data_IF_986419447146
#
_entry.id   IF_986419447146
#
_cell.length_a   1.000
_cell.length_b   1.000
_cell.length_c   1.000
_cell.angle_alpha   90.00
_cell.angle_beta   90.00
_cell.angle_gamma   90.00
#
_symmetry.space_group_name_H-M   'P 1'
#
loop_
_entity.id
_entity.type
_entity.pdbx_description
1 polymer ?
#
# COMPACT_ATOMS: atom_id res chain seq x y z
N UNK A 1 -4.95 4.06 -17.11
CA UNK A 1 -4.33 4.49 -16.16
C UNK A 1 -4.94 5.65 -15.28
N UNK A 2 -5.22 5.71 -14.35
CA UNK A 2 -6.01 6.30 -13.04
C UNK A 2 -4.89 6.30 -11.78
N UNK A 3 -4.40 7.50 -11.84
CA UNK A 3 -3.71 7.95 -10.64
C UNK A 3 -4.14 8.32 -9.52
N UNK A 4 -4.12 7.71 -8.06
CA UNK A 4 -4.73 8.02 -7.34
C UNK A 4 -4.01 8.79 -6.05
N UNK A 5 -4.19 10.00 -5.49
CA UNK A 5 -3.83 10.48 -4.45
C UNK A 5 -3.70 9.83 -2.74
N UNK A 6 -3.37 10.31 -1.76
CA UNK A 6 -2.89 9.13 -0.39
C UNK A 6 -4.38 9.30 -0.10
N UNK A 7 -5.33 10.38 -0.33
CA UNK A 7 -7.12 10.76 0.00
C UNK A 7 -7.51 9.94 -1.31
N UNK A 8 -7.14 9.08 -1.68
CA UNK A 8 -7.94 8.73 -3.11
C UNK A 8 -8.86 9.26 -4.11
N UNK A 9 -8.70 10.60 -3.84
CA UNK A 9 -8.99 11.69 -5.43
C UNK A 9 -8.62 11.78 -6.42
N UNK A 10 -8.59 11.34 -7.67
CA UNK A 10 -7.91 10.95 -8.85
C UNK A 10 -7.16 12.68 -9.06
N UNK A 11 -6.19 11.81 -8.62
CA UNK A 11 -4.82 12.97 -9.41
C UNK A 11 -4.61 13.08 -10.90
N UNK A 12 -5.16 12.21 -11.36
CA UNK A 12 -4.56 11.93 -13.14
C UNK A 12 -5.33 10.50 -13.91
N UNK A 13 -5.92 10.72 -15.07
CA UNK A 13 -6.72 10.37 -16.22
C UNK A 13 -5.92 9.90 -17.07
N UNK A 14 -4.87 8.56 -17.28
CA UNK A 14 -4.71 8.81 -19.05
C UNK A 14 -5.76 7.23 -19.42
N UNK A 15 -5.85 7.42 -20.55
CA UNK A 15 -6.36 6.61 -21.85
C UNK A 15 -5.22 6.35 -22.41
N UNK A 16 -4.62 5.20 -22.76
CA UNK A 16 -3.92 4.44 -23.81
C UNK A 16 -3.90 3.87 -24.26
N UNK A 17 -4.09 3.48 -26.01
CA UNK A 17 -4.61 2.64 -27.02
C UNK A 17 -2.64 1.90 -27.59
N UNK A 18 -2.50 0.75 -27.15
CA UNK A 18 -1.23 0.34 -27.50
C UNK A 18 -1.66 -0.41 -28.72
N UNK A 19 -0.50 0.14 -30.05
CA UNK A 19 -0.63 -0.95 -31.30
C UNK A 19 -0.46 -2.50 -31.12
N UNK A 20 0.44 -2.74 -30.36
CA UNK A 20 0.73 -4.19 -29.78
C UNK A 20 0.87 -4.46 -28.67
N UNK A 21 0.86 -5.71 -28.14
CA UNK A 21 1.05 -5.74 -26.78
C UNK A 21 2.25 -6.02 -26.22
N UNK A 22 3.56 -5.63 -27.19
CA UNK A 22 4.81 -5.48 -26.62
C UNK A 22 4.91 -4.25 -26.99
N UNK A 23 4.28 -3.37 -26.82
CA UNK A 23 4.75 -2.27 -27.33
C UNK A 23 4.60 -1.26 -25.50
N UNK A 24 5.56 -0.42 -25.13
CA UNK A 24 5.38 0.50 -24.06
C UNK A 24 4.93 1.72 -24.46
N UNK A 25 4.08 2.64 -23.69
CA UNK A 25 3.77 4.12 -23.50
C UNK A 25 4.76 4.20 -22.05
N UNK A 26 5.33 5.64 -22.07
CA UNK A 26 5.79 6.44 -20.53
C UNK A 26 4.38 7.21 -20.56
N UNK A 27 3.73 7.49 -19.67
CA UNK A 27 2.91 8.49 -18.87
C UNK A 27 3.80 9.81 -17.81
N UNK A 28 3.46 10.75 -18.31
CA UNK A 28 3.87 11.68 -17.21
C UNK A 28 3.21 11.98 -16.19
N UNK A 29 2.92 11.41 -14.96
CA UNK A 29 2.78 11.31 -13.81
C UNK A 29 2.85 12.82 -13.07
N UNK A 30 1.95 13.77 -12.82
CA UNK A 30 2.31 15.03 -12.04
C UNK A 30 2.21 14.72 -10.49
N UNK A 31 3.04 15.21 -9.63
CA UNK A 31 3.44 14.74 -8.12
C UNK A 31 1.58 15.13 -7.55
N UNK A 32 1.64 13.56 -6.63
CA UNK A 32 0.28 13.33 -5.95
C UNK A 32 0.37 15.13 -4.54
N UNK A 33 -0.63 15.62 -4.47
CA UNK A 33 -1.17 16.03 -3.62
C UNK A 33 -0.38 15.06 -2.19
N UNK A 34 0.44 15.60 -1.05
CA UNK A 34 0.79 14.98 -0.24
C UNK A 34 2.02 13.81 0.14
N UNK A 35 2.77 13.76 -1.54
CA UNK A 35 3.82 13.15 -2.12
C UNK A 35 3.66 11.45 -1.61
N UNK A 36 2.74 11.21 -1.68
CA UNK A 36 2.06 9.09 -1.93
C UNK A 36 1.05 9.41 -2.92
N UNK A 37 0.62 8.24 -3.47
CA UNK A 37 -0.62 7.91 -4.51
C UNK A 37 -0.09 6.64 -4.91
N UNK A 38 -0.90 6.05 -5.64
CA UNK A 38 -0.61 4.63 -6.58
C UNK A 38 -1.17 5.25 -7.73
N UNK A 39 -1.07 4.55 -9.10
CA UNK A 39 -1.55 4.18 -10.05
C UNK A 39 -2.19 2.81 -10.61
N UNK A 40 -3.65 2.82 -10.59
CA UNK A 40 -4.43 1.87 -11.22
C UNK A 40 -4.06 1.03 -13.22
N UNK A 41 -3.94 0.52 -13.71
CA UNK A 41 -3.64 0.04 -14.67
C UNK A 41 -5.18 -1.13 -15.12
N UNK A 42 -6.35 -0.43 -16.03
CA UNK A 42 -6.98 -1.32 -16.47
C UNK A 42 -7.05 -1.81 -17.65
N UNK A 43 -6.96 -2.84 -17.94
CA UNK A 43 -6.30 -3.38 -19.40
C UNK A 43 -7.76 -4.41 -19.65
N UNK A 44 -8.50 -3.79 -21.09
CA UNK A 44 -9.43 -4.84 -21.37
C UNK A 44 -8.41 -6.16 -22.22
N UNK A 45 -8.40 -7.21 -22.06
CA UNK A 45 -7.46 -8.42 -23.19
C UNK A 45 -6.13 -7.86 -23.29
N UNK A 46 -5.41 -7.58 -21.88
CA UNK A 46 -3.92 -7.85 -22.06
C UNK A 46 -3.40 -9.29 -21.53
N UNK A 47 -3.08 -9.92 -22.81
CA UNK A 47 -3.00 -11.77 -22.11
C UNK A 47 -1.43 -11.68 -21.42
N UNK A 48 -0.51 -10.48 -20.95
CA UNK A 48 0.41 -9.80 -20.53
C UNK A 48 0.57 -9.78 -19.09
N UNK A 49 1.55 -10.39 -18.44
CA UNK A 49 1.99 -9.62 -17.29
C UNK A 49 2.62 -7.78 -17.70
N UNK A 50 1.31 -7.51 -17.08
CA UNK A 50 1.68 -5.74 -17.16
C UNK A 50 2.73 -5.57 -16.32
N UNK A 51 3.90 -5.03 -16.85
CA UNK A 51 5.05 -4.50 -16.01
C UNK A 51 4.85 -3.00 -16.07
N UNK A 52 4.24 -2.21 -14.75
CA UNK A 52 3.95 -1.31 -14.38
C UNK A 52 5.54 -0.57 -13.84
N UNK A 53 6.48 0.20 -15.05
CA UNK A 53 7.51 0.81 -14.02
C UNK A 53 7.36 2.20 -13.85
N UNK A 54 7.14 2.34 -12.64
CA UNK A 54 7.49 4.06 -12.04
C UNK A 54 9.28 4.05 -12.01
N UNK A 55 9.39 5.37 -12.70
CA UNK A 55 10.93 6.64 -12.83
C UNK A 55 10.28 7.57 -12.69
N UNK A 56 11.29 8.19 -11.76
CA UNK A 56 12.21 9.21 -11.29
C UNK A 56 13.16 10.43 -12.76
N UNK A 57 13.50 9.64 -13.74
CA UNK A 57 14.09 9.67 -14.69
C UNK A 57 15.80 9.29 -13.98
N UNK A 58 15.60 9.05 -13.08
CA UNK A 58 17.27 8.42 -12.46
C UNK A 58 16.96 6.98 -12.01
N UNK A 59 16.44 6.41 -11.69
CA UNK A 59 15.53 5.22 -10.64
C UNK A 59 14.07 4.53 -11.20
N UNK A 60 14.27 3.57 -11.32
CA UNK A 60 13.10 2.68 -11.53
C UNK A 60 12.67 1.44 -11.03
N UNK A 61 11.00 1.51 -10.81
CA UNK A 61 10.50 0.64 -10.13
C UNK A 61 9.83 -0.21 -10.89
N UNK A 62 10.05 -1.24 -11.26
CA UNK A 62 9.04 -2.66 -12.06
C UNK A 62 7.87 -2.96 -10.84
N UNK A 63 6.95 -3.18 -11.16
CA UNK A 63 6.21 -3.59 -10.71
C UNK A 63 4.87 -4.43 -11.45
N UNK A 64 5.08 -5.79 -11.61
CA UNK A 64 3.67 -6.93 -12.03
C UNK A 64 2.19 -6.08 -11.53
N UNK A 65 1.86 -5.20 -12.25
CA UNK A 65 0.58 -4.87 -12.40
C UNK A 65 -0.41 -5.81 -12.76
N UNK A 66 -0.27 -6.86 -12.47
CA UNK A 66 -1.30 -8.14 -12.07
C UNK A 66 -2.72 -7.19 -11.88
N UNK A 67 -3.77 -7.03 -12.58
CA UNK A 67 -5.34 -6.39 -12.39
C UNK A 67 -5.10 -6.92 -10.98
N UNK A 68 -4.95 -5.80 -10.24
CA UNK A 68 -5.70 -5.45 -8.45
C UNK A 68 -6.80 -5.50 -8.54
N UNK A 69 -7.62 -6.52 -7.68
CA UNK A 69 -8.85 -6.98 -7.72
C UNK A 69 -9.48 -5.56 -6.94
N UNK A 70 -10.23 -4.42 -7.72
CA UNK A 70 -10.49 -3.53 -6.91
C UNK A 70 -12.32 -4.23 -6.40
N UNK A 71 -12.24 -3.74 -4.95
CA UNK A 71 -13.63 -4.50 -4.61
C UNK A 71 -14.24 -3.61 -4.33
N UNK A 72 -15.85 -4.17 -4.80
CA UNK A 72 -17.07 -3.08 -4.94
C UNK A 72 -17.92 -3.36 -4.13
N UNK A 73 -18.45 -2.64 -2.96
CA UNK A 73 -19.38 -3.12 -1.70
C UNK A 73 -20.62 -2.60 -2.67
N UNK A 74 -21.85 -3.06 -2.33
CA UNK A 74 -23.22 -2.42 -2.89
C UNK A 74 -23.26 -1.07 -1.13
N UNK A 75 -24.11 -0.17 -1.79
CA UNK A 75 -24.21 0.64 -0.62
C UNK A 75 -25.08 -0.02 1.28
N UNK A 76 -25.61 -1.00 0.78
CA UNK A 76 -25.91 -1.50 2.12
C UNK A 76 -24.62 -2.19 2.78
N UNK A 77 -24.08 -3.06 2.32
CA UNK A 77 -22.81 -3.44 2.89
C UNK A 77 -21.80 -2.28 3.27
N UNK A 78 -21.95 -1.50 2.09
CA UNK A 78 -20.36 -0.05 2.91
C UNK A 78 -21.22 0.57 3.96
N UNK A 79 -22.25 0.95 4.09
CA UNK A 79 -22.81 1.18 5.16
C UNK A 79 -22.75 0.52 6.30
N UNK A 80 -23.16 -0.67 6.75
CA UNK A 80 -22.36 -1.45 7.50
C UNK A 80 -20.87 -1.75 7.91
N UNK A 81 -19.97 -1.97 6.90
CA UNK A 81 -18.71 -1.95 7.09
C UNK A 81 -18.40 -0.63 7.82
N UNK A 82 -18.81 0.75 7.24
CA UNK A 82 -18.80 1.85 8.15
C UNK A 82 -18.93 2.01 8.88
N UNK A 83 -20.39 1.80 9.69
CA UNK A 83 -20.50 1.98 11.23
C UNK A 83 -20.24 1.18 12.37
N UNK A 84 -19.72 -0.50 11.96
CA UNK A 84 -18.87 -1.68 12.29
C UNK A 84 -17.67 -0.87 12.64
N UNK A 85 -17.07 -0.45 11.49
CA UNK A 85 -15.44 -0.04 11.56
C UNK A 85 -15.32 0.85 12.20
N UNK A 86 -16.08 2.17 11.82
CA UNK A 86 -16.07 3.22 13.01
C UNK A 86 -16.30 3.18 14.70
N UNK A 87 -17.32 1.68 15.20
CA UNK A 87 -17.23 1.67 15.97
C UNK A 87 -16.17 0.97 16.89
N UNK A 88 -15.54 -0.39 16.15
CA UNK A 88 -14.21 -0.66 16.36
C UNK A 88 -13.47 0.27 16.83
N UNK A 89 -13.33 1.11 15.54
CA UNK A 89 -12.09 2.06 16.00
C UNK A 89 -11.96 3.21 17.04
N UNK A 90 -13.03 2.97 17.90
CA UNK A 90 -13.09 3.19 19.33
C UNK A 90 -12.43 2.71 20.49
N UNK A 91 -12.07 1.50 19.97
CA UNK A 91 -10.92 0.23 20.48
C UNK A 91 -9.85 0.52 19.96
N UNK A 92 -9.16 0.94 19.47
CA UNK A 92 -8.39 0.74 18.86
C UNK A 92 -8.26 -0.62 17.93
N UNK A 93 -9.45 -1.50 17.35
CA UNK A 93 -9.57 -2.36 16.58
C UNK A 93 -10.22 -2.12 15.41
N UNK A 94 -9.87 -3.24 14.54
CA UNK A 94 -10.44 -3.29 12.89
C UNK A 94 -11.41 -4.47 12.74
N UNK A 95 -12.01 -4.59 11.74
CA UNK A 95 -12.77 -5.45 11.24
C UNK A 95 -11.56 -6.56 10.64
N UNK A 96 -11.49 -8.09 11.20
CA UNK A 96 -10.35 -8.66 10.90
C UNK A 96 -10.82 -9.19 9.59
N UNK A 97 -11.61 -8.94 8.64
CA UNK A 97 -11.87 -10.04 7.54
C UNK A 97 -10.78 -10.07 6.45
N UNK A 98 -9.69 -9.40 6.17
CA UNK A 98 -8.83 -9.62 5.61
C UNK A 98 -7.71 -9.67 6.38
N UNK A 99 -6.94 -10.42 6.57
CA UNK A 99 -5.82 -9.96 7.36
C UNK A 99 -4.62 -10.99 6.61
N UNK A 100 -3.22 -10.54 7.12
CA UNK A 100 -2.14 -10.65 5.65
C UNK A 100 -1.36 -10.32 6.90
N UNK A 101 -0.15 -11.28 6.72
CA UNK A 101 1.64 -11.30 7.73
C UNK A 101 2.34 -10.62 6.21
N UNK A 102 3.18 -9.76 7.07
CA UNK A 102 4.49 -9.37 6.34
C UNK A 102 5.69 -9.42 7.17
N UNK A 103 6.99 -9.68 6.73
CA UNK A 103 8.08 -9.49 7.74
C UNK A 103 8.84 -7.75 7.35
N UNK A 104 9.14 -7.13 8.14
CA UNK A 104 10.03 -5.87 7.75
C UNK A 104 11.31 -6.27 8.40
N UNK A 105 12.33 -5.56 7.49
CA UNK A 105 13.99 -5.14 8.01
C UNK A 105 13.89 -3.95 9.04
N UNK A 106 14.10 -4.04 10.37
CA UNK A 106 14.16 -2.65 10.84
C UNK A 106 15.15 -2.33 11.30
N UNK A 107 15.99 -1.28 11.18
CA UNK A 107 17.71 -0.76 11.70
C UNK A 107 17.83 -0.02 10.86
N UNK A 108 19.09 0.88 11.28
CA UNK A 108 19.57 1.74 10.57
C UNK A 108 19.70 2.38 9.40
N UNK A 109 20.11 0.66 8.76
CA UNK A 109 20.37 0.97 7.19
C UNK A 109 19.15 -0.04 6.84
N UNK A 110 18.03 -0.04 7.51
CA UNK A 110 17.15 -1.16 7.00
C UNK A 110 15.62 0.15 6.77
N UNK A 111 14.92 -1.22 5.61
CA UNK A 111 13.65 0.01 5.12
C UNK A 111 12.44 -0.66 6.38
N UNK A 112 11.97 -0.14 6.69
CA UNK A 112 10.65 0.16 7.86
C UNK A 112 9.50 0.49 6.72
N UNK A 113 9.50 1.15 6.10
CA UNK A 113 8.62 2.15 5.06
C UNK A 113 7.35 0.85 4.41
N UNK A 114 6.07 0.88 4.75
CA UNK A 114 5.23 0.14 4.38
C UNK A 114 4.22 0.97 3.29
N UNK A 115 3.83 0.87 2.07
CA UNK A 115 2.60 1.38 1.33
C UNK A 115 1.91 0.53 1.93
N UNK A 116 0.83 1.41 2.33
CA UNK A 116 -1.03 0.53 2.31
C UNK A 116 -1.71 1.05 1.72
N UNK A 117 -2.41 0.13 0.87
CA UNK A 117 -2.85 1.03 -0.04
C UNK A 117 -4.69 0.11 0.12
N UNK A 118 -5.34 1.10 -0.04
CA UNK A 118 -7.44 0.53 0.25
C UNK A 118 -7.65 0.59 -1.29
N UNK A 119 -7.68 -0.98 -1.86
CA UNK A 119 -8.17 -0.68 -3.36
C UNK A 119 -10.16 -1.14 -3.01
N UNK A 120 -10.59 -0.70 -2.01
CA UNK A 120 -12.14 -0.48 -2.29
C UNK A 120 -12.51 0.63 -2.66
N UNK A 121 -13.65 0.39 -2.65
CA UNK A 121 -14.91 1.91 -2.59
C UNK A 121 -15.26 1.92 -1.17
N UNK A 122 -14.77 1.41 -0.03
CA UNK A 122 -15.05 1.75 1.21
C UNK A 122 -13.98 2.64 2.00
N UNK A 123 -13.93 3.02 3.49
CA UNK A 123 -13.20 3.38 4.22
C UNK A 123 -12.68 2.20 4.73
N UNK A 124 -11.30 1.93 4.52
CA UNK A 124 -10.42 0.78 5.36
C UNK A 124 -10.44 1.43 6.34
N UNK A 125 -10.38 0.66 7.59
CA UNK A 125 -9.56 0.54 9.05
C UNK A 125 -8.47 -0.14 8.80
N UNK A 126 -6.90 -0.31 9.10
CA UNK A 126 -6.53 -1.66 8.36
C UNK A 126 -5.93 -1.28 10.05
N UNK A 127 -5.91 -2.51 11.06
CA UNK A 127 -4.84 -2.71 12.08
C UNK A 127 -3.77 -3.24 11.91
N UNK A 128 -2.79 -2.34 12.18
CA UNK A 128 -1.18 -2.85 11.73
C UNK A 128 -0.32 -3.26 13.17
N UNK A 129 -0.22 -4.36 13.31
CA UNK A 129 0.85 -4.48 14.39
C UNK A 129 1.82 -5.31 13.72
N UNK A 130 2.91 -4.73 14.95
CA UNK A 130 4.26 -4.82 14.66
C UNK A 130 4.70 -6.53 16.17
N UNK A 131 5.31 -7.50 15.48
CA UNK A 131 5.60 -8.28 16.42
C UNK A 131 7.37 -8.41 16.25
N UNK A 132 7.70 -9.26 17.34
CA UNK A 132 9.12 -9.79 17.22
C UNK A 132 9.25 -10.90 18.51
N UNK A 133 9.85 -12.24 17.88
CA UNK A 133 10.25 -13.22 19.13
C UNK A 133 8.69 -13.37 19.91
N UNK A 134 7.15 -12.97 19.08
CA UNK A 134 6.24 -13.43 19.56
C UNK A 134 5.47 -12.49 20.87
N UNK A 135 6.28 -11.47 21.11
CA UNK A 135 6.14 -10.17 21.49
C UNK A 135 5.76 -8.84 20.80
N UNK A 136 4.43 -8.46 21.21
CA UNK A 136 4.03 -7.36 20.64
C UNK A 136 4.74 -5.90 20.98
N UNK A 137 5.25 -5.58 19.74
CA UNK A 137 6.16 -4.18 20.00
C UNK A 137 4.84 -2.80 19.41
N UNK A 138 4.16 -2.70 19.10
CA UNK A 138 3.34 -2.21 18.77
C UNK A 138 2.22 -2.13 17.44
N UNK A 139 1.28 -1.24 18.21
CA UNK A 139 0.28 -0.93 16.77
C UNK A 139 -0.08 -0.07 16.44
N UNK A 140 -1.06 0.34 15.39
CA UNK A 140 -1.58 1.35 15.14
C UNK A 140 -2.47 1.04 14.08
N UNK A 141 -3.72 1.92 14.22
CA UNK A 141 -4.95 2.04 13.30
C UNK A 141 -4.93 3.05 12.17
N UNK A 142 -4.64 2.59 10.93
CA UNK A 142 -4.80 3.66 10.05
C UNK A 142 -6.08 3.35 9.48
N UNK A 143 -6.38 4.75 8.83
CA UNK A 143 -7.52 5.01 8.26
C UNK A 143 -7.05 5.54 6.84
N UNK A 144 -7.64 4.73 5.76
CA UNK A 144 -7.90 5.00 4.73
C UNK A 144 -8.87 5.25 3.87
N UNK A 145 -9.45 5.92 3.22
CA UNK A 145 -10.56 6.52 2.54
C UNK A 145 -10.30 5.66 1.06
N UNK A 146 -11.70 5.21 0.74
CA UNK A 146 -11.83 4.68 -1.10
C UNK A 146 -10.85 4.75 -1.64
N UNK A 147 -9.83 4.15 -2.19
CA UNK A 147 -9.14 4.44 -3.38
C UNK A 147 -7.90 5.52 -3.01
N UNK A 148 -7.74 5.01 -1.22
CA UNK A 148 -6.48 6.21 -0.81
C UNK A 148 -4.99 5.09 -0.35
N UNK A 149 -4.31 5.80 0.02
CA UNK A 149 -3.24 5.47 0.97
C UNK A 149 -2.56 5.81 1.51
N UNK A 150 -1.44 5.02 2.44
CA UNK A 150 -0.69 5.86 3.34
C UNK A 150 0.42 5.68 3.37
N UNK A 151 1.29 6.02 3.46
CA UNK A 151 3.04 5.50 4.03
C UNK A 151 2.74 5.19 5.54
N UNK A 152 3.58 4.16 5.95
CA UNK A 152 3.41 4.00 7.16
C UNK A 152 5.74 3.63 7.47
N UNK A 153 5.92 3.96 8.63
CA UNK A 153 6.94 3.74 9.17
C UNK A 153 6.74 2.57 9.84
N UNK A 154 7.23 1.82 9.90
CA UNK A 154 6.64 0.49 11.06
C UNK A 154 7.94 0.45 11.74
N UNK A 155 8.84 1.22 11.62
CA UNK A 155 10.07 1.84 12.66
C UNK A 155 9.28 2.39 13.77
N UNK A 156 8.34 3.02 13.90
CA UNK A 156 7.94 3.94 14.76
C UNK A 156 6.54 3.15 15.99
N UNK A 157 6.76 1.97 15.22
CA UNK A 157 5.91 0.91 15.81
C UNK A 157 5.84 0.42 17.34
N UNK A 158 7.43 0.75 17.68
CA UNK A 158 7.83 0.48 18.84
C UNK A 158 9.64 0.92 18.78
N UNK A 159 10.12 0.52 19.91
CA UNK A 159 11.88 1.50 19.88
C UNK A 159 12.51 0.26 19.04
N UNK A 160 12.94 0.98 18.10
CA UNK A 160 14.23 -0.32 17.72
C UNK A 160 15.18 0.30 18.32
N UNK A 161 15.93 -0.65 19.17
CA UNK A 161 17.20 -0.59 20.07
C UNK A 161 18.09 0.23 18.75
N UNK A 162 18.14 1.72 19.66
CA UNK A 162 19.45 2.69 19.25
C UNK A 162 21.01 1.69 19.31
N UNK A 163 20.92 1.98 17.81
CA UNK A 163 22.18 1.09 17.49
C UNK A 163 22.28 -0.54 17.18
N UNK A 164 21.10 -1.25 17.34
CA UNK A 164 21.10 -2.54 17.15
C UNK A 164 21.14 -2.74 15.49
N UNK A 165 21.82 -4.19 15.58
CA UNK A 165 21.87 -4.52 14.40
C UNK A 165 20.38 -4.73 13.69
N UNK A 166 20.32 -4.55 12.31
CA UNK A 166 18.90 -5.12 11.78
C UNK A 166 18.16 -6.44 12.37
N UNK A 167 16.49 -5.55 12.52
CA UNK A 167 16.20 -7.05 12.34
C UNK A 167 14.93 -6.94 12.29
N UNK A 168 14.22 -8.42 12.31
CA UNK A 168 12.85 -8.80 11.57
C UNK A 168 11.61 -8.94 12.36
N UNK A 169 10.75 -7.74 11.78
CA UNK A 169 9.97 -7.53 12.83
C UNK A 169 8.19 -8.33 11.92
N UNK A 170 7.56 -8.92 12.70
CA UNK A 170 6.46 -10.06 11.63
C UNK A 170 5.30 -8.55 12.02
N UNK A 171 4.87 -7.78 10.79
CA UNK A 171 3.56 -7.54 10.94
C UNK A 171 2.32 -8.08 10.18
N UNK A 172 1.45 -8.07 11.47
CA UNK A 172 0.10 -8.47 10.71
C UNK A 172 -0.73 -7.28 10.93
N UNK A 173 -1.26 -7.32 9.64
CA UNK A 173 -2.72 -5.91 9.03
C UNK A 173 -3.91 -7.01 8.71
N UNK A 174 -4.82 -5.68 10.01
CA UNK A 174 -5.91 -6.30 9.63
C UNK A 174 -7.13 -5.43 9.36
N UNK A 175 -7.95 -5.63 7.95
CA UNK A 175 -8.82 -5.02 7.51
C UNK A 175 -9.81 -5.54 7.27
N UNK A 176 -11.26 -4.43 7.12
CA UNK A 176 -12.40 -4.97 6.58
C UNK A 176 -13.12 -5.46 5.51
N UNK A 177 -11.66 -4.29 4.60
CA UNK A 177 -12.22 -4.66 3.15
C UNK A 177 -10.78 -5.12 2.56
N UNK A 178 -10.68 -5.54 1.22
CA UNK A 178 -9.15 -5.79 0.32
C UNK A 178 -8.59 -4.91 0.43
N UNK A 179 -7.08 -4.70 0.84
CA UNK A 179 -6.21 -3.85 1.17
C UNK A 179 -4.94 -4.69 -0.20
N UNK A 180 -4.34 -3.75 -0.87
CA UNK A 180 -3.16 -4.03 -1.29
C UNK A 180 -2.28 -3.43 -0.45
N UNK A 181 -1.15 -4.27 -0.26
CA UNK A 181 0.45 -3.77 0.51
C UNK A 181 1.31 -3.89 -0.21
N UNK A 182 2.44 -2.70 -0.56
CA UNK A 182 3.23 -3.01 -1.14
C UNK A 182 4.73 -2.50 -0.01
N UNK A 183 5.70 -3.26 0.16
CA UNK A 183 6.80 -2.77 0.66
C UNK A 183 7.68 -2.00 -0.03
N UNK A 184 7.94 -0.66 0.07
CA UNK A 184 8.38 0.58 -0.71
C UNK A 184 9.69 0.74 -0.15
N UNK A 185 10.85 -0.01 -0.79
CA UNK A 185 12.21 0.65 -0.65
C UNK A 185 12.88 1.85 -1.41
N UNK A 186 13.88 2.41 -1.13
CA UNK A 186 14.79 2.29 -1.19
C UNK A 186 16.14 3.08 -0.82
N UNK A 187 16.57 3.33 0.82
CA UNK A 187 17.69 4.59 1.30
C UNK A 187 17.77 4.60 2.77
N UNK A 188 18.95 4.78 3.20
CA UNK A 188 19.42 4.61 4.58
C UNK A 188 18.20 5.57 5.12
N UNK A 189 16.91 5.51 5.92
CA UNK A 189 15.98 6.40 6.96
C UNK A 189 15.35 7.41 5.84
N UNK A 190 15.30 7.41 4.25
CA UNK A 190 14.74 8.15 3.75
C UNK A 190 14.20 7.22 2.47
N UNK A 191 13.32 8.04 1.70
CA UNK A 191 12.32 7.90 0.57
C UNK A 191 13.17 8.37 -0.73
N UNK A 192 14.62 8.68 -0.43
CA UNK A 192 15.21 8.67 -1.84
C UNK A 192 15.80 8.00 -2.60
N UNK A 193 15.29 6.83 -2.43
CA UNK A 193 15.61 5.70 -3.23
C UNK A 193 14.54 4.65 -3.84
N UNK A 194 14.97 3.86 -4.90
CA UNK A 194 13.77 3.52 -6.09
C UNK A 194 12.91 2.87 -4.88
N UNK A 195 11.59 2.66 -5.44
CA UNK A 195 10.55 2.06 -5.18
C UNK A 195 10.62 0.74 -4.98
N UNK A 196 10.31 -0.29 -4.16
CA UNK A 196 10.87 -1.80 -4.37
C UNK A 196 9.62 -3.04 -3.58
N UNK A 197 8.67 -2.69 -4.93
CA UNK A 197 7.41 -3.69 -4.67
C UNK A 197 7.63 -5.19 -4.38
N UNK A 198 7.98 -5.42 -3.27
CA UNK A 198 8.02 -6.75 -2.70
C UNK A 198 6.63 -7.33 -2.06
N UNK A 199 5.93 -8.40 -3.08
CA UNK A 199 4.62 -9.12 -2.77
C UNK A 199 5.38 -10.37 -2.51
N UNK A 200 5.52 -10.63 -1.17
CA UNK A 200 5.78 -12.04 -0.33
C UNK A 200 4.47 -12.44 -0.67
N UNK A 201 4.58 -13.61 -1.20
CA UNK A 201 3.40 -15.06 -1.75
C UNK A 201 3.41 -15.17 -0.39
#
# INVERSE_FOLDING_TARGET
MVQYDADGAVAGRHEVTLPDAVEAVELPLPPAPGGCGFVTVKGERINSDLYVTLSDGLAYTATHGRGEFIERYALPGWMVLAAVGALLALAGRAIPAFVRHQYAYVGPDSRSHLLVMNLSNVTNRVRVVASRNGRVLGARLLRLPPMGSTLLDVGTLGAAAAGAATEVWRIRLEGAAWFNLYVVGAGARNLEGPLSLMHVK
#
